data_IF_495574903047
#
_entry.id   IF_495574903047
#
_cell.length_a   1.000
_cell.length_b   1.000
_cell.length_c   1.000
_cell.angle_alpha   90.00
_cell.angle_beta   90.00
_cell.angle_gamma   90.00
#
_symmetry.space_group_name_H-M   'P 1'
#
loop_
_entity.id
_entity.type
_entity.pdbx_description
1 polymer ?
#
# COMPACT_ATOMS: atom_id res chain seq x y z
N UNK A 1 4.03 4.89 -13.53
CA UNK A 1 5.12 3.84 -14.03
C UNK A 1 5.30 4.76 -15.37
N UNK A 2 6.79 5.59 -14.74
CA UNK A 2 7.04 6.67 -15.64
C UNK A 2 8.81 6.72 -15.75
N UNK A 3 9.20 5.06 -16.58
CA UNK A 3 10.86 5.25 -17.22
C UNK A 3 10.21 4.57 -18.93
N UNK A 4 10.70 5.89 -19.51
CA UNK A 4 10.84 5.78 -21.20
C UNK A 4 11.77 5.85 -21.88
N UNK A 5 12.15 4.17 -22.37
CA UNK A 5 13.32 4.17 -22.58
C UNK A 5 13.41 3.82 -24.12
N UNK A 6 13.94 4.10 -25.30
CA UNK A 6 14.71 3.82 -26.78
C UNK A 6 14.65 2.33 -26.88
N UNK A 7 15.47 1.74 -26.51
CA UNK A 7 15.70 0.37 -26.55
C UNK A 7 14.79 -0.76 -25.62
N UNK A 8 13.47 -1.20 -26.46
CA UNK A 8 13.34 -2.40 -26.07
C UNK A 8 13.51 -3.35 -24.55
N UNK A 9 14.90 -3.90 -25.44
CA UNK A 9 15.89 -4.74 -24.17
C UNK A 9 16.41 -4.39 -22.82
N UNK A 10 16.35 -2.97 -22.80
CA UNK A 10 17.04 -2.45 -21.55
C UNK A 10 15.17 -2.42 -20.83
N UNK A 11 14.25 -2.16 -21.29
CA UNK A 11 12.90 -2.21 -20.75
C UNK A 11 12.71 -3.32 -19.76
N UNK A 12 12.70 -4.39 -20.80
CA UNK A 12 12.93 -5.48 -20.25
C UNK A 12 13.81 -6.03 -19.11
N UNK A 13 14.88 -5.77 -18.93
CA UNK A 13 15.85 -6.05 -18.02
C UNK A 13 15.41 -4.77 -16.63
N UNK A 14 15.35 -3.36 -17.05
CA UNK A 14 14.63 -2.37 -15.73
C UNK A 14 13.55 -3.49 -15.04
N UNK A 15 12.28 -4.16 -15.93
CA UNK A 15 11.61 -4.27 -15.37
C UNK A 15 11.75 -5.86 -14.48
N UNK A 16 13.14 -6.58 -14.55
CA UNK A 16 13.50 -7.49 -13.72
C UNK A 16 14.00 -6.78 -12.39
N UNK A 17 14.62 -5.81 -12.58
CA UNK A 17 15.43 -5.57 -11.88
C UNK A 17 14.65 -4.70 -10.56
N UNK A 18 13.55 -3.86 -11.18
CA UNK A 18 12.89 -3.42 -10.20
C UNK A 18 11.77 -4.42 -9.52
N UNK A 19 11.79 -5.50 -9.95
CA UNK A 19 10.98 -6.91 -9.34
C UNK A 19 11.91 -7.30 -8.27
N UNK A 20 13.63 -7.28 -8.45
CA UNK A 20 14.28 -8.01 -7.75
C UNK A 20 14.81 -6.52 -6.51
N UNK A 21 14.55 -5.54 -6.96
CA UNK A 21 14.56 -4.50 -5.71
C UNK A 21 13.65 -4.35 -5.44
N UNK A 22 12.21 -4.83 -5.55
CA UNK A 22 11.35 -4.87 -4.70
C UNK A 22 11.28 -6.30 -3.63
N UNK A 23 11.84 -7.39 -4.24
CA UNK A 23 11.78 -8.36 -3.20
C UNK A 23 13.03 -7.92 -2.22
N UNK A 24 14.03 -7.26 -2.63
CA UNK A 24 15.36 -6.96 -1.61
C UNK A 24 14.18 -5.75 -0.80
N UNK A 25 13.62 -4.74 -0.57
CA UNK A 25 13.24 -3.74 0.06
C UNK A 25 12.12 -4.48 0.77
N UNK A 26 11.29 -5.38 0.29
CA UNK A 26 10.35 -6.15 0.83
C UNK A 26 11.03 -6.97 2.19
N UNK A 27 12.00 -7.77 1.98
CA UNK A 27 12.79 -8.99 2.38
C UNK A 27 13.89 -8.02 3.55
N UNK A 28 14.50 -6.91 3.00
CA UNK A 28 14.99 -5.97 4.22
C UNK A 28 14.17 -5.53 5.25
N UNK A 29 12.87 -4.85 4.76
CA UNK A 29 12.34 -4.10 5.60
C UNK A 29 11.39 -5.38 6.62
N UNK A 30 11.42 -6.25 6.08
CA UNK A 30 10.01 -7.43 6.72
C UNK A 30 10.80 -8.24 7.83
N UNK A 31 11.61 -7.84 8.37
CA UNK A 31 13.07 -8.02 9.26
C UNK A 31 11.94 -7.43 10.84
N UNK A 32 11.63 -6.29 10.29
CA UNK A 32 10.87 -5.54 11.71
C UNK A 32 9.23 -5.71 11.77
N UNK A 33 9.10 -6.56 12.92
CA UNK A 33 7.56 -6.52 13.38
C UNK A 33 6.77 -5.52 13.51
N UNK A 34 5.76 -5.63 12.82
CA UNK A 34 5.02 -4.84 12.59
C UNK A 34 5.16 -3.19 11.69
N UNK A 35 6.23 -3.60 11.38
CA UNK A 35 6.43 -2.45 10.00
C UNK A 35 5.31 -3.13 8.69
N UNK A 36 4.64 -2.30 8.22
CA UNK A 36 3.62 -2.32 6.97
C UNK A 36 4.77 -1.16 5.61
N UNK A 37 4.44 -2.15 4.54
CA UNK A 37 5.35 -1.29 3.31
C UNK A 37 4.16 -1.02 2.02
N UNK A 38 4.37 0.05 1.75
CA UNK A 38 3.79 0.39 0.40
C UNK A 38 4.49 -0.47 -0.75
N UNK A 39 4.07 -0.22 -2.03
CA UNK A 39 4.54 -1.06 -3.49
C UNK A 39 5.80 0.19 -3.43
N UNK A 40 7.18 -0.37 -3.65
CA UNK A 40 8.18 0.91 -3.53
C UNK A 40 7.99 1.67 -5.24
N UNK A 41 8.00 2.67 -5.02
CA UNK A 41 7.97 3.46 -6.24
C UNK A 41 9.13 3.71 -7.26
N UNK A 42 9.41 3.34 -8.09
CA UNK A 42 10.96 3.31 -8.94
C UNK A 42 10.51 4.39 -9.98
N UNK A 43 11.37 5.83 -9.91
CA UNK A 43 11.42 6.97 -11.19
C UNK A 43 12.91 7.06 -10.96
N UNK A 44 13.17 5.79 -12.54
CA UNK A 44 14.29 5.39 -13.44
C UNK A 44 14.86 6.56 -14.38
N UNK A 45 15.84 7.76 -14.10
CA UNK A 45 16.42 8.46 -15.24
C UNK A 45 17.33 8.14 -15.74
N UNK A 46 18.19 8.34 -16.45
CA UNK A 46 19.35 8.22 -17.66
C UNK A 46 20.76 7.67 -16.57
N UNK A 47 20.48 8.67 -15.72
CA UNK A 47 22.00 8.45 -14.96
C UNK A 47 21.42 8.22 -12.61
N UNK A 48 20.17 8.06 -12.73
CA UNK A 48 20.23 8.12 -11.32
C UNK A 48 18.59 7.19 -11.30
N UNK A 49 18.56 6.21 -9.96
CA UNK A 49 17.20 5.74 -9.94
C UNK A 49 16.70 6.92 -8.43
N UNK A 50 15.62 6.89 -8.38
CA UNK A 50 15.18 7.71 -7.28
C UNK A 50 13.91 6.24 -6.64
N UNK A 51 14.24 5.80 -5.35
CA UNK A 51 13.51 4.85 -4.57
C UNK A 51 12.42 5.12 -3.56
N UNK A 52 10.78 5.87 -4.21
CA UNK A 52 9.87 5.97 -3.16
C UNK A 52 9.67 4.88 -2.25
N UNK A 53 9.77 4.47 -1.20
CA UNK A 53 9.14 3.71 -0.22
C UNK A 53 8.76 4.49 0.98
N UNK A 54 7.15 3.99 0.95
CA UNK A 54 5.96 4.78 1.87
C UNK A 54 5.89 3.53 2.76
N UNK A 55 6.09 3.82 4.25
CA UNK A 55 6.05 2.86 5.23
C UNK A 55 5.01 3.33 6.38
N UNK A 56 4.62 2.38 7.00
CA UNK A 56 3.47 2.40 7.89
C UNK A 56 4.46 2.03 9.24
N UNK A 57 4.82 2.96 10.11
CA UNK A 57 5.38 1.65 11.76
C UNK A 57 4.48 2.80 12.75
N UNK A 58 3.55 2.54 13.45
CA UNK A 58 3.33 3.44 14.64
C UNK A 58 4.42 3.26 15.93
N UNK A 59 4.85 4.33 16.23
CA UNK A 59 5.55 4.40 17.31
C UNK A 59 7.13 4.42 17.31
N UNK A 60 7.23 4.09 16.17
CA UNK A 60 9.28 3.56 15.88
C UNK A 60 9.42 4.17 14.46
N UNK A 61 10.90 4.11 14.81
CA UNK A 61 11.32 4.46 13.73
C UNK A 61 12.61 3.72 12.58
N UNK A 62 13.13 3.84 11.79
CA UNK A 62 14.12 2.96 10.86
C UNK A 62 15.33 3.45 11.78
N UNK A 63 16.10 2.49 12.09
CA UNK A 63 17.30 2.58 12.61
C UNK A 63 18.59 2.58 10.91
N UNK A 64 19.31 3.47 11.70
CA UNK A 64 19.94 4.05 10.19
C UNK A 64 20.85 2.79 9.70
N UNK A 65 21.32 1.66 10.85
CA UNK A 65 22.06 0.37 10.06
C UNK A 65 21.18 0.30 8.71
N UNK A 66 19.73 -0.28 9.24
CA UNK A 66 19.15 -0.88 8.18
C UNK A 66 18.75 -0.55 6.67
N UNK A 67 19.00 0.80 7.24
CA UNK A 67 18.74 1.81 6.17
C UNK A 67 19.58 1.75 5.13
N UNK A 68 21.36 1.86 6.00
CA UNK A 68 22.94 1.78 5.03
C UNK A 68 22.82 0.49 4.29
N UNK A 69 22.39 -0.99 4.96
CA UNK A 69 21.97 -1.54 4.48
C UNK A 69 21.13 -2.23 3.50
N UNK A 70 20.00 -1.50 3.58
CA UNK A 70 18.90 -1.31 2.01
C UNK A 70 19.47 -0.64 1.18
N UNK A 71 20.43 0.81 0.88
CA UNK A 71 20.91 1.43 0.27
C UNK A 71 22.23 0.64 -0.38
N UNK A 72 23.12 0.04 0.56
CA UNK A 72 24.30 -1.03 -0.24
C UNK A 72 23.39 -2.24 -1.01
N UNK A 73 22.42 -2.36 -0.67
CA UNK A 73 21.76 -4.04 -1.52
C UNK A 73 20.97 -2.96 -2.74
N UNK A 74 20.41 -2.19 -2.68
CA UNK A 74 19.91 -1.27 -4.06
C UNK A 74 20.85 -1.02 -4.85
N UNK A 75 21.89 -0.28 -4.46
CA UNK A 75 23.04 -0.09 -5.52
C UNK A 75 23.64 -1.39 -6.35
N UNK A 76 23.56 -2.46 -5.40
CA UNK A 76 24.00 -3.95 -6.15
C UNK A 76 23.29 -3.97 -7.27
N UNK A 77 21.51 -3.45 -7.16
CA UNK A 77 20.97 -4.27 -7.85
C UNK A 77 21.20 -3.17 -9.51
N UNK A 78 21.35 -1.74 -8.70
CA UNK A 78 21.36 -0.54 -10.10
C UNK A 78 22.76 -0.42 -10.68
N UNK A 79 23.49 -1.24 -10.37
CA UNK A 79 24.96 -0.84 -10.55
C UNK A 79 25.48 -0.28 -11.69
N UNK A 80 24.92 0.69 -12.85
CA UNK A 80 25.40 1.77 -13.29
C UNK A 80 24.92 3.01 -13.07
N UNK A 81 24.19 3.27 -12.04
CA UNK A 81 23.06 4.36 -11.50
C UNK A 81 22.70 5.11 -10.31
N UNK A 82 23.55 6.15 -10.19
CA UNK A 82 23.14 6.32 -8.90
C UNK A 82 22.11 6.52 -8.13
N UNK A 83 21.66 5.43 -6.80
CA UNK A 83 20.53 5.48 -6.22
C UNK A 83 20.29 6.62 -5.06
N UNK A 84 19.01 6.71 -5.25
CA UNK A 84 18.43 7.80 -4.31
C UNK A 84 17.55 7.10 -3.74
N UNK A 85 17.95 7.05 -2.21
CA UNK A 85 16.69 6.17 -1.24
C UNK A 85 15.59 7.23 -0.61
N UNK A 86 14.26 7.49 -0.91
CA UNK A 86 13.33 8.19 -0.60
C UNK A 86 12.54 7.21 0.53
N UNK A 87 12.30 7.25 1.76
CA UNK A 87 11.96 6.96 2.90
C UNK A 87 11.09 7.74 3.26
N UNK A 88 9.52 7.13 3.31
CA UNK A 88 8.55 8.57 3.63
C UNK A 88 7.63 7.48 4.81
N UNK A 89 7.73 8.11 5.87
CA UNK A 89 6.42 7.52 7.13
C UNK A 89 5.51 8.00 6.33
N UNK A 90 3.89 7.13 6.52
CA UNK A 90 2.73 7.75 6.61
C UNK A 90 2.38 8.10 7.83
N UNK A 91 1.34 8.66 8.20
CA UNK A 91 0.68 9.30 9.52
C UNK A 91 -0.41 7.97 9.82
N UNK A 92 -0.91 7.94 8.87
CA UNK A 92 -2.21 7.05 8.32
C UNK A 92 -2.11 5.36 7.66
N UNK A 93 -2.40 4.63 8.14
CA UNK A 93 -2.68 3.21 7.18
C UNK A 93 -3.70 3.66 6.05
N UNK A 94 -4.88 4.42 6.17
CA UNK A 94 -5.44 4.59 5.29
C UNK A 94 -5.44 5.58 3.89
N UNK A 95 -4.09 5.94 3.92
CA UNK A 95 -3.70 7.11 3.27
C UNK A 95 -2.80 6.19 1.65
N UNK A 96 -2.46 4.61 2.23
CA UNK A 96 -2.15 3.73 1.17
C UNK A 96 -3.16 2.54 1.10
N UNK A 97 -3.42 1.92 -0.40
CA UNK A 97 -4.16 0.58 -0.07
C UNK A 97 -3.53 -0.07 -0.04
N UNK A 98 -2.25 -0.06 -0.12
CA UNK A 98 -1.23 -1.55 -0.23
C UNK A 98 -0.83 -1.83 1.45
N UNK A 99 -0.98 -1.31 2.41
CA UNK A 99 -0.97 -0.93 3.29
C UNK A 99 -1.67 -1.17 4.38
N UNK A 100 -2.83 -0.47 3.71
CA UNK A 100 -3.74 -1.26 4.88
C UNK A 100 -4.61 -2.86 3.90
N UNK A 101 -4.10 -3.20 3.04
CA UNK A 101 -4.16 -4.64 2.45
C UNK A 101 -3.47 -5.73 3.29
N UNK A 102 -2.16 -5.18 3.92
CA UNK A 102 -1.32 -5.95 4.73
C UNK A 102 -2.17 -6.04 5.67
N UNK A 103 -2.08 -4.60 6.62
CA UNK A 103 -2.62 -4.67 8.05
C UNK A 103 -4.01 -5.42 8.19
N UNK A 104 -4.79 -5.67 7.36
CA UNK A 104 -6.15 -5.95 7.11
C UNK A 104 -6.05 -7.63 7.10
N UNK A 105 -4.88 -8.31 6.25
CA UNK A 105 -4.55 -9.39 6.21
C UNK A 105 -3.84 -10.02 7.48
N UNK A 106 -3.14 -9.04 8.56
CA UNK A 106 -2.61 -9.61 9.92
C UNK A 106 -3.73 -9.59 10.41
N UNK A 107 -4.94 -8.82 10.43
CA UNK A 107 -5.53 -8.75 11.29
C UNK A 107 -6.80 -9.92 11.24
N UNK A 108 -7.10 -10.08 9.88
CA UNK A 108 -8.18 -11.40 9.57
C UNK A 108 -7.39 -12.61 9.99
N UNK A 109 -5.97 -12.92 10.61
CA UNK A 109 -5.71 -14.04 11.19
C UNK A 109 -6.41 -13.97 12.78
N UNK A 110 -6.51 -12.84 13.23
CA UNK A 110 -7.30 -12.43 14.87
C UNK A 110 -8.47 -12.77 14.94
N UNK A 111 -9.30 -11.43 14.13
CA UNK A 111 -10.41 -11.29 13.81
C UNK A 111 -11.51 -11.71 12.83
N UNK A 112 -12.70 -12.07 13.19
CA UNK A 112 -13.33 -12.69 11.72
C UNK A 112 -13.86 -10.93 11.16
N UNK A 113 -14.29 -11.46 10.11
CA UNK A 113 -14.11 -10.46 8.99
C UNK A 113 -15.69 -9.05 9.35
N UNK A 114 -16.53 -9.57 9.73
CA UNK A 114 -18.02 -8.27 10.55
C UNK A 114 -16.83 -7.36 11.16
N UNK A 115 -16.08 -8.35 12.48
CA UNK A 115 -15.37 -7.21 13.31
C UNK A 115 -14.58 -6.40 12.61
N UNK A 116 -13.78 -7.13 11.44
CA UNK A 116 -12.89 -6.14 11.13
C UNK A 116 -13.72 -4.49 10.02
N UNK A 117 -14.72 -5.23 9.56
CA UNK A 117 -15.54 -4.26 9.24
C UNK A 117 -16.09 -3.33 9.49
N UNK A 118 -16.62 -3.10 10.85
CA UNK A 118 -17.16 -2.46 11.83
C UNK A 118 -16.01 -1.70 12.31
N UNK A 119 -14.80 -2.07 12.61
CA UNK A 119 -13.63 -1.30 13.40
C UNK A 119 -13.43 -0.43 12.13
N UNK A 120 -13.58 -0.79 10.66
CA UNK A 120 -13.23 0.29 9.83
C UNK A 120 -14.11 1.41 9.96
N UNK A 121 -15.58 0.96 10.20
CA UNK A 121 -16.59 2.17 9.69
C UNK A 121 -16.19 2.78 10.96
N UNK A 122 -15.97 2.47 11.89
CA UNK A 122 -15.52 3.69 13.00
C UNK A 122 -14.45 4.25 13.03
N UNK A 123 -13.27 3.92 12.26
CA UNK A 123 -11.92 4.46 11.57
C UNK A 123 -12.36 5.62 10.80
N UNK A 124 -13.35 5.72 9.88
CA UNK A 124 -13.81 5.78 8.62
C UNK A 124 -14.96 7.41 9.17
N UNK A 125 -14.89 7.76 9.80
CA UNK A 125 -16.18 8.39 10.33
C UNK A 125 -16.53 9.46 8.51
N UNK A 126 -17.48 9.41 7.92
CA UNK A 126 -17.72 10.54 6.79
C UNK A 126 -16.88 11.95 6.93
N UNK A 127 -16.04 12.24 6.40
CA UNK A 127 -15.92 14.10 6.24
C UNK A 127 -17.34 14.77 5.83
N UNK A 128 -18.04 15.12 6.43
CA UNK A 128 -19.22 15.95 6.10
C UNK A 128 -18.72 17.11 5.56
N UNK A 129 -18.47 17.40 3.89
CA UNK A 129 -18.13 18.61 3.46
C UNK A 129 -18.67 19.90 4.24
N UNK A 130 -18.31 20.49 5.56
CA UNK A 130 -18.22 21.68 5.90
C UNK A 130 -18.29 22.50 4.80
N UNK A 131 -18.59 23.33 4.15
CA UNK A 131 -17.97 24.92 3.28
C UNK A 131 -16.76 25.30 3.67
N UNK A 132 -15.15 24.66 3.37
CA UNK A 132 -14.01 25.53 3.42
C UNK A 132 -13.89 27.16 3.24
N UNK A 133 -14.08 28.02 3.95
CA UNK A 133 -14.04 29.14 3.42
C UNK A 133 -13.13 29.39 2.14
N UNK A 134 -12.84 30.20 0.71
CA UNK A 134 -12.72 30.09 -0.03
C UNK A 134 -11.34 31.13 -0.40
N UNK A 135 -10.48 31.03 0.82
CA UNK A 135 -8.76 31.77 0.81
C UNK A 135 -7.88 30.94 1.47
N UNK A 136 -7.40 29.76 1.04
CA UNK A 136 -6.04 29.41 1.13
C UNK A 136 -5.95 28.91 -0.25
N UNK A 137 -4.51 29.30 -0.22
CA UNK A 137 -3.68 29.17 -1.61
C UNK A 137 -3.22 27.62 -1.26
N UNK A 138 -4.15 26.78 -1.07
CA UNK A 138 -3.77 25.48 -0.48
C UNK A 138 -3.50 24.03 -1.38
N UNK A 139 -2.56 23.26 -1.29
CA UNK A 139 -2.04 22.46 -2.02
C UNK A 139 -3.62 21.13 -1.81
N UNK A 140 -3.94 20.59 -3.16
CA UNK A 140 -5.15 19.76 -3.26
C UNK A 140 -5.38 18.97 -1.89
N UNK A 141 -6.18 19.48 -0.73
CA UNK A 141 -6.62 18.65 0.24
C UNK A 141 -7.43 17.34 -0.29
N UNK A 142 -6.55 16.08 -0.40
CA UNK A 142 -6.97 14.91 -0.64
C UNK A 142 -7.73 14.24 0.56
N UNK A 143 -9.14 14.47 0.42
CA UNK A 143 -9.80 13.58 1.00
C UNK A 143 -9.88 11.91 0.95
N UNK A 144 -10.46 11.22 1.95
CA UNK A 144 -11.09 10.02 1.42
C UNK A 144 -12.37 9.80 1.33
N UNK A 145 -12.72 9.42 0.45
CA UNK A 145 -14.18 9.42 0.05
C UNK A 145 -15.14 8.25 -0.09
N UNK A 146 -14.15 7.10 0.09
CA UNK A 146 -14.74 5.55 0.24
C UNK A 146 -13.42 4.52 0.47
N UNK A 147 -14.01 3.28 0.75
CA UNK A 147 -13.47 2.79 1.05
C UNK A 147 -14.09 0.88 0.60
N UNK A 148 -13.45 0.33 -0.51
CA UNK A 148 -14.24 -1.27 -0.50
C UNK A 148 -13.24 -1.91 -0.12
N UNK A 149 -13.33 -3.19 0.64
CA UNK A 149 -12.86 -4.64 0.76
C UNK A 149 -13.05 -5.56 0.33
N UNK A 150 -12.61 -6.41 0.20
CA UNK A 150 -13.04 -7.59 -0.57
C UNK A 150 -12.34 -8.78 0.06
N UNK A 151 -12.47 -9.97 1.38
CA UNK A 151 -11.79 -10.80 1.46
C UNK A 151 -12.42 -12.11 0.20
N UNK A 152 -11.07 -12.74 0.08
CA UNK A 152 -11.50 -14.12 -0.69
C UNK A 152 -9.94 -15.37 -0.08
N UNK A 153 -11.43 -16.43 0.57
CA UNK A 153 -10.67 -17.54 0.64
C UNK A 153 -11.20 -17.55 2.24
N UNK A 154 -10.81 -18.50 2.82
CA UNK A 154 -11.36 -18.81 4.69
C UNK A 154 -10.06 -17.92 5.51
N UNK A 155 -11.26 -17.06 6.31
CA UNK A 155 -10.16 -16.84 7.49
C UNK A 155 -10.58 -18.53 8.74
N UNK A 156 -9.20 -18.35 9.31
CA UNK A 156 -9.55 -19.41 10.61
C UNK A 156 -10.42 -18.75 11.57
N UNK A 157 -11.22 -17.69 11.69
CA UNK A 157 -12.51 -17.53 12.71
C UNK A 157 -13.46 -17.54 11.97
N UNK A 158 -14.03 -18.23 10.86
CA UNK A 158 -14.72 -18.20 10.30
C UNK A 158 -15.55 -19.44 10.71
N UNK A 159 -16.87 -19.67 11.12
CA UNK A 159 -17.60 -21.31 11.55
C UNK A 159 -17.62 -22.37 10.45
N UNK A 160 -17.70 -23.57 10.80
CA UNK A 160 -18.19 -24.22 10.08
C UNK A 160 -19.22 -24.11 9.18
N UNK A 161 -19.63 -23.95 7.78
CA UNK A 161 -20.57 -23.75 6.82
C UNK A 161 -20.31 -23.61 5.71
N UNK A 162 -21.80 -23.27 4.54
CA UNK A 162 -21.56 -23.39 3.50
C UNK A 162 -20.12 -22.51 2.52
N UNK A 163 -19.63 -23.22 1.74
CA UNK A 163 -18.58 -22.57 1.19
C UNK A 163 -18.54 -21.02 0.48
N UNK A 164 -18.44 -20.04 1.68
CA UNK A 164 -18.25 -18.63 1.04
C UNK A 164 -17.11 -18.07 0.57
N UNK A 165 -16.75 -18.05 -0.24
CA UNK A 165 -15.36 -17.78 -0.73
C UNK A 165 -15.03 -16.05 -1.02
N UNK A 166 -16.19 -15.74 -0.88
CA UNK A 166 -15.77 -14.13 -1.05
C UNK A 166 -16.52 -13.16 0.41
N UNK A 167 -16.02 -12.67 0.90
CA UNK A 167 -16.79 -11.62 1.55
C UNK A 167 -16.21 -10.17 1.09
N UNK A 168 -17.45 -9.04 1.50
CA UNK A 168 -17.31 -7.84 0.72
C UNK A 168 -18.07 -6.73 1.98
N UNK A 169 -17.23 -5.64 1.97
CA UNK A 169 -17.63 -4.53 2.56
C UNK A 169 -17.40 -3.37 1.67
N UNK A 170 -18.37 -2.34 1.56
CA UNK A 170 -17.88 -1.06 1.11
C UNK A 170 -18.78 0.07 1.65
N UNK A 171 -17.82 1.01 1.88
CA UNK A 171 -18.00 2.36 3.00
C UNK A 171 -17.83 3.66 2.06
N UNK A 172 -18.67 4.45 2.48
CA UNK A 172 -18.16 5.84 1.74
C UNK A 172 -19.02 5.71 0.47
N UNK A 173 -18.63 6.63 -0.76
CA UNK A 173 -19.04 6.47 -2.39
C UNK A 173 -17.67 6.52 -3.13
N UNK A 174 -17.93 5.26 -4.30
CA UNK A 174 -16.87 5.16 -5.33
C UNK A 174 -17.19 5.87 -6.28
N UNK A 175 -18.21 7.16 -6.51
CA UNK A 175 -18.52 7.98 -7.28
C UNK A 175 -17.20 8.26 -8.36
N UNK A 176 -17.12 7.53 -9.54
CA UNK A 176 -16.28 8.17 -10.56
C UNK A 176 -16.25 9.79 -11.08
N UNK A 177 -15.93 10.91 -9.91
CA UNK A 177 -16.11 12.43 -10.80
C UNK A 177 -14.53 11.82 -11.22
N UNK A 178 -14.80 13.25 -12.59
CA UNK A 178 -13.39 13.52 -13.30
C UNK A 178 -12.18 13.36 -12.52
N UNK A 179 -12.11 14.16 -11.40
CA UNK A 179 -11.40 14.22 -10.24
C UNK A 179 -11.13 12.86 -8.92
N UNK A 180 -12.12 12.36 -8.89
CA UNK A 180 -11.85 11.19 -7.91
C UNK A 180 -10.76 10.49 -8.33
N UNK A 181 -9.48 10.31 -7.82
CA UNK A 181 -8.32 8.92 -7.65
C UNK A 181 -9.12 7.61 -6.98
N UNK A 182 -8.78 6.90 -7.68
CA UNK A 182 -9.25 5.60 -7.25
C UNK A 182 -7.54 4.78 -7.00
N UNK A 183 -7.26 4.41 -5.70
CA UNK A 183 -5.76 3.69 -5.74
C UNK A 183 -6.48 1.74 -5.18
N UNK A 184 -5.54 1.06 -5.36
CA UNK A 184 -6.13 -0.78 -5.91
C UNK A 184 -5.20 -0.88 -4.93
N UNK A 185 -5.26 -2.42 -4.24
CA UNK A 185 -4.19 -3.13 -3.85
C UNK A 185 -4.98 -4.33 -3.61
N UNK A 186 -3.95 -5.10 -3.41
CA UNK A 186 -4.14 -6.73 -2.95
C UNK A 186 -2.98 -6.90 -1.93
N UNK A 187 -3.33 -7.97 -1.16
CA UNK A 187 -2.25 -8.38 -0.19
C UNK A 187 -3.11 -10.06 -0.44
N UNK A 188 -1.89 -11.39 -0.28
CA UNK A 188 -2.30 -12.76 -0.01
C UNK A 188 -1.45 -12.92 0.68
N UNK A 189 -1.88 -13.86 2.08
CA UNK A 189 -1.64 -14.56 3.25
C UNK A 189 -2.18 -15.86 3.11
N UNK A 190 -1.35 -16.96 4.29
CA UNK A 190 -2.00 -18.07 4.51
C UNK A 190 -2.19 -17.76 5.77
N UNK A 191 -2.90 -18.87 5.90
CA UNK A 191 -3.43 -19.31 7.43
C UNK A 191 -3.29 -20.85 7.40
N UNK A 192 -3.85 -21.28 8.35
CA UNK A 192 -3.88 -23.12 8.41
C UNK A 192 -4.83 -23.15 7.52
N UNK A 193 -6.06 -22.88 6.80
CA UNK A 193 -7.17 -23.05 6.03
C UNK A 193 -6.67 -23.09 4.73
N UNK A 194 -5.77 -22.33 4.66
CA UNK A 194 -5.28 -21.80 2.97
C UNK A 194 -4.78 -20.92 2.98
N UNK A 195 -4.59 -20.41 1.78
CA UNK A 195 -4.26 -18.97 0.89
C UNK A 195 -5.59 -18.13 1.22
N UNK A 196 -5.18 -16.82 1.68
CA UNK A 196 -6.53 -15.95 1.77
C UNK A 196 -5.71 -14.67 1.29
N UNK A 197 -6.60 -13.86 0.21
CA UNK A 197 -6.62 -12.58 -0.70
C UNK A 197 -7.30 -11.61 -0.28
N UNK A 198 -6.90 -10.94 0.57
CA UNK A 198 -7.31 -9.21 0.67
C UNK A 198 -7.31 -7.96 -0.36
N UNK A 199 -8.44 -7.50 -0.79
CA UNK A 199 -8.37 -6.71 -1.60
C UNK A 199 -8.77 -5.22 -1.59
N UNK A 200 -8.57 -4.08 -1.17
CA UNK A 200 -8.81 -2.87 -1.39
C UNK A 200 -9.08 -1.63 -2.20
N UNK A 201 -9.77 -1.11 -2.01
CA UNK A 201 -9.80 -0.08 -3.27
C UNK A 201 -10.18 1.13 -2.17
N UNK A 202 -9.16 2.08 -2.98
CA UNK A 202 -9.72 3.37 -1.89
C UNK A 202 -9.93 4.39 -2.80
N UNK A 203 -11.34 5.53 -2.47
CA UNK A 203 -11.06 6.64 -3.13
C UNK A 203 -11.21 7.93 -2.66
N UNK A 204 -10.31 8.62 -3.51
CA UNK A 204 -10.04 10.32 -2.94
C UNK A 204 -10.61 10.81 -3.49
N UNK A 205 -11.26 12.48 -3.34
CA UNK A 205 -11.58 13.65 -4.00
C UNK A 205 -10.68 14.51 -3.59
N UNK A 206 -10.04 14.95 -4.38
CA UNK A 206 -9.25 16.26 -4.31
C UNK A 206 -10.05 17.40 -4.75
N UNK A 207 -10.15 18.53 -3.33
CA UNK A 207 -10.88 19.83 -3.53
C UNK A 207 -10.18 20.58 -3.48
#
# INVERSE_FOLDING_TARGET
MNAYQFAKSNAANLLKTERYATAVVTACLSAHEGLLLAKPIFAVQQHKVTVHVFYYWPGRTLQHASIATLGGALTSCFASKVVELRLVQLSNMSLDSSILAQCLALQGNKLPFNRIAELLKSLLTPVFNDAMPANSLALPVSSLTGLQIKLSGRLTTQRYGPRQTVSLTHMGSAAKSSIGMTDYSQFTAKNKLGAFTVKVWLSQHSS
#
